data_IF_789555327818
#
_entry.id   IF_789555327818
#
_cell.length_a   1.000
_cell.length_b   1.000
_cell.length_c   1.000
_cell.angle_alpha   90.00
_cell.angle_beta   90.00
_cell.angle_gamma   90.00
#
_symmetry.space_group_name_H-M   'P 1'
#
loop_
_entity.id
_entity.type
_entity.pdbx_description
1 polymer ?
#
# COMPACT_ATOMS: atom_id res chain seq x y z
N UNK A 1 30.32 7.40 23.75
CA UNK A 1 28.30 6.79 23.79
C UNK A 1 27.69 7.40 24.57
N UNK A 2 26.80 8.26 24.01
CA UNK A 2 25.94 9.42 24.37
C UNK A 2 24.29 9.08 23.76
N UNK A 3 24.18 7.84 23.02
CA UNK A 3 23.34 7.57 21.85
C UNK A 3 22.35 6.79 22.54
N UNK A 4 22.19 5.77 23.55
CA UNK A 4 21.27 5.11 24.11
C UNK A 4 20.24 5.66 24.60
N UNK A 5 20.06 6.94 25.40
CA UNK A 5 19.16 7.72 26.34
C UNK A 5 18.12 7.90 25.54
N UNK A 6 18.41 8.11 24.03
CA UNK A 6 16.80 8.50 23.22
C UNK A 6 15.99 7.64 23.72
N UNK A 7 16.03 6.35 22.69
CA UNK A 7 15.26 5.52 22.40
C UNK A 7 14.98 4.75 23.86
N UNK A 8 15.94 4.53 24.25
CA UNK A 8 15.58 4.08 25.88
C UNK A 8 14.38 4.63 26.39
N UNK A 9 14.31 6.05 26.16
CA UNK A 9 12.97 6.78 26.64
C UNK A 9 11.58 6.55 26.13
N UNK A 10 11.72 6.12 24.39
CA UNK A 10 10.42 6.19 24.27
C UNK A 10 9.60 4.96 24.00
N UNK A 11 10.61 3.76 24.66
CA UNK A 11 10.23 2.40 25.26
C UNK A 11 9.92 2.83 26.61
N UNK A 12 10.56 3.71 27.49
CA UNK A 12 10.28 4.06 29.20
C UNK A 12 8.98 4.83 29.74
N UNK A 13 7.85 4.87 29.94
CA UNK A 13 6.91 5.75 30.08
C UNK A 13 7.40 6.66 31.38
N UNK A 14 7.26 8.12 31.61
CA UNK A 14 6.96 9.08 33.04
C UNK A 14 6.84 8.15 34.22
N UNK A 15 6.06 7.26 34.18
CA UNK A 15 5.27 6.44 35.07
C UNK A 15 6.09 4.90 34.91
N UNK A 16 6.96 4.32 34.53
CA UNK A 16 7.19 3.07 34.39
C UNK A 16 7.75 2.57 32.86
N UNK A 17 8.63 1.87 32.72
CA UNK A 17 8.53 1.00 31.32
C UNK A 17 7.48 0.75 30.49
N UNK A 18 7.62 1.51 29.20
CA UNK A 18 6.51 1.29 28.34
C UNK A 18 6.21 0.12 27.93
N UNK A 19 4.47 -1.14 27.62
CA UNK A 19 4.47 -2.03 27.72
C UNK A 19 5.52 -3.21 26.56
N UNK A 20 6.23 -1.57 25.64
CA UNK A 20 7.25 -2.68 24.82
C UNK A 20 8.43 -2.88 25.43
N UNK A 21 8.70 -2.26 26.60
CA UNK A 21 9.94 -2.64 27.52
C UNK A 21 10.14 -3.67 27.79
N UNK A 22 8.70 -4.96 28.06
CA UNK A 22 8.64 -5.97 28.59
C UNK A 22 8.26 -6.97 27.86
N UNK A 23 8.35 -6.32 26.73
CA UNK A 23 8.14 -7.25 25.03
C UNK A 23 9.39 -8.07 24.49
N UNK A 24 9.90 -8.94 24.84
CA UNK A 24 11.11 -9.87 24.43
C UNK A 24 11.29 -9.53 22.58
N UNK A 25 10.35 -9.60 21.89
CA UNK A 25 10.72 -9.49 20.71
C UNK A 25 10.78 -8.03 20.17
N UNK A 26 10.02 -7.39 20.56
CA UNK A 26 9.92 -6.55 20.14
C UNK A 26 11.33 -5.64 20.77
N UNK A 27 11.88 -5.90 22.45
CA UNK A 27 13.55 -5.06 22.53
C UNK A 27 14.71 -6.18 21.11
N UNK A 28 14.24 -7.36 21.15
CA UNK A 28 15.13 -7.97 19.60
C UNK A 28 15.04 -7.23 18.84
N UNK A 29 14.24 -6.87 18.27
CA UNK A 29 14.25 -6.08 17.20
C UNK A 29 14.48 -4.40 17.00
N UNK A 30 14.08 -3.98 17.98
CA UNK A 30 14.81 -2.71 18.64
C UNK A 30 16.34 -2.70 18.70
N UNK A 31 17.11 -4.15 19.08
CA UNK A 31 18.40 -4.12 19.07
C UNK A 31 18.70 -4.45 17.69
N UNK A 32 18.08 -4.95 16.82
CA UNK A 32 18.96 -5.28 15.49
C UNK A 32 18.40 -4.09 14.91
N UNK A 33 17.53 -3.12 14.86
CA UNK A 33 17.73 -1.90 14.25
C UNK A 33 18.59 -0.93 14.77
N UNK A 34 19.23 -0.82 16.16
CA UNK A 34 20.25 -0.35 16.59
C UNK A 34 21.73 -0.90 15.92
N UNK A 35 22.22 -1.89 15.71
CA UNK A 35 22.93 -2.77 14.96
C UNK A 35 24.04 -1.88 13.60
N UNK A 36 25.35 -1.36 14.27
CA UNK A 36 25.80 -0.54 12.95
C UNK A 36 26.21 -1.28 11.57
N UNK A 37 25.24 -2.19 11.60
CA UNK A 37 25.40 -2.94 10.08
C UNK A 37 23.76 -3.47 9.96
N UNK A 38 22.51 -2.83 10.71
CA UNK A 38 21.60 -2.65 9.81
C UNK A 38 21.34 -1.97 8.97
N UNK A 39 19.66 -2.51 8.24
CA UNK A 39 19.55 -1.47 6.89
C UNK A 39 19.17 -0.02 7.58
N UNK A 40 18.10 0.34 8.56
CA UNK A 40 17.61 1.06 9.17
C UNK A 40 18.94 1.71 9.52
N UNK A 41 19.96 1.82 10.09
CA UNK A 41 20.73 2.48 10.79
C UNK A 41 21.69 3.28 9.79
N UNK A 42 21.65 2.08 8.88
CA UNK A 42 22.74 2.81 7.91
C UNK A 42 21.99 3.93 7.12
N UNK A 43 20.75 3.85 6.44
CA UNK A 43 20.22 4.60 6.12
C UNK A 43 19.63 5.88 6.73
N UNK A 44 19.68 5.80 7.57
CA UNK A 44 19.44 7.44 8.69
C UNK A 44 20.84 7.78 9.09
N UNK A 45 22.16 6.90 8.89
CA UNK A 45 23.33 7.73 9.31
C UNK A 45 23.39 8.02 11.14
N UNK A 46 23.51 9.55 10.71
CA UNK A 46 23.54 9.94 11.94
C UNK A 46 22.17 11.07 12.46
N UNK A 47 20.99 10.48 11.86
CA UNK A 47 19.86 10.95 12.36
C UNK A 47 18.97 9.27 12.69
N UNK A 48 19.96 8.72 12.70
CA UNK A 48 18.62 6.74 13.60
C UNK A 48 18.25 7.00 14.51
N UNK A 49 18.91 7.63 15.72
CA UNK A 49 18.60 7.92 16.93
C UNK A 49 17.02 8.42 17.02
N UNK A 50 17.05 9.96 16.22
CA UNK A 50 15.57 10.19 16.66
C UNK A 50 14.74 10.11 15.71
N UNK A 51 15.05 9.35 14.33
CA UNK A 51 14.33 9.10 13.18
C UNK A 51 13.48 7.97 14.53
N UNK A 52 13.88 6.83 15.06
CA UNK A 52 13.79 5.55 15.68
C UNK A 52 12.85 6.06 16.70
N UNK A 53 13.34 7.09 17.55
CA UNK A 53 12.53 7.49 18.21
C UNK A 53 10.82 8.22 18.03
N UNK A 54 11.00 8.31 16.88
CA UNK A 54 10.25 9.48 16.22
C UNK A 54 8.82 8.46 15.78
N UNK A 55 9.49 7.59 15.29
CA UNK A 55 8.36 6.38 14.63
C UNK A 55 8.19 5.71 15.89
N UNK A 56 8.97 5.40 16.91
CA UNK A 56 8.47 4.83 18.25
C UNK A 56 7.00 5.73 18.88
N UNK A 57 7.43 6.56 19.06
CA UNK A 57 6.91 7.56 19.17
C UNK A 57 5.03 7.75 18.92
N UNK A 58 5.34 8.01 17.66
CA UNK A 58 4.30 7.39 17.40
C UNK A 58 3.36 6.27 16.39
N UNK A 59 4.16 5.69 17.37
CA UNK A 59 3.44 4.15 17.20
C UNK A 59 3.13 3.35 18.76
N UNK A 60 3.12 4.39 19.64
CA UNK A 60 3.26 4.15 20.98
C UNK A 60 1.93 2.94 21.32
N UNK A 61 0.90 3.00 20.68
CA UNK A 61 -0.81 2.84 20.68
C UNK A 61 -0.99 1.21 20.19
N UNK A 62 0.42 0.81 19.52
CA UNK A 62 0.57 -0.30 18.79
C UNK A 62 0.30 -1.52 20.34
N UNK A 63 -0.30 -2.87 19.93
CA UNK A 63 -0.15 -3.88 20.73
C UNK A 63 1.47 -4.60 20.34
N UNK A 64 1.63 -5.24 21.50
CA UNK A 64 2.60 -6.42 21.27
C UNK A 64 2.72 -7.75 21.85
N UNK A 65 3.53 -8.87 21.33
CA UNK A 65 3.32 -9.98 21.69
C UNK A 65 2.50 -10.50 23.03
N UNK A 66 3.24 -9.95 24.33
CA UNK A 66 3.29 -9.69 25.53
C UNK A 66 2.18 -8.94 26.29
N UNK A 67 1.95 -7.78 25.63
CA UNK A 67 0.96 -7.28 26.07
C UNK A 67 0.01 -6.91 25.96
N UNK A 68 -0.57 -8.38 26.17
CA UNK A 68 -2.25 -8.91 26.24
C UNK A 68 -2.86 -8.23 24.55
N UNK A 69 -3.96 -8.13 24.96
CA UNK A 69 -4.84 -7.37 23.59
C UNK A 69 -5.14 -6.09 23.34
N UNK A 70 -4.71 -5.43 24.13
CA UNK A 70 -4.48 -3.76 24.43
C UNK A 70 -3.88 -3.51 23.42
N UNK A 71 -4.27 -1.99 22.50
CA UNK A 71 -3.65 -1.57 21.16
C UNK A 71 -4.25 -1.58 19.99
N UNK A 72 -3.85 -1.29 18.90
CA UNK A 72 -4.47 -1.51 17.71
C UNK A 72 -4.93 -2.77 16.88
N UNK A 73 -5.53 -3.11 16.56
CA UNK A 73 -5.68 -4.65 15.81
C UNK A 73 -5.28 -4.66 14.11
N UNK A 74 -5.95 -3.59 13.72
CA UNK A 74 -5.55 -3.56 12.18
C UNK A 74 -4.71 -2.72 11.44
N UNK A 75 -3.46 -2.88 12.97
CA UNK A 75 -1.86 -2.67 12.45
C UNK A 75 -0.87 -3.50 12.95
N UNK A 76 0.45 -4.09 12.37
CA UNK A 76 1.25 -5.09 12.87
C UNK A 76 1.99 -4.66 14.16
N UNK A 77 1.99 -5.95 14.82
CA UNK A 77 2.92 -5.58 16.26
C UNK A 77 4.11 -5.08 16.49
N UNK A 78 4.33 -4.55 17.50
CA UNK A 78 5.07 -3.56 17.98
C UNK A 78 6.50 -4.49 16.73
N UNK A 79 7.24 -5.38 17.18
CA UNK A 79 7.86 -6.37 16.62
C UNK A 79 7.90 -5.60 14.97
N UNK A 80 6.72 -6.75 14.47
CA UNK A 80 6.51 -6.78 13.04
C UNK A 80 6.77 -5.36 12.56
N UNK A 81 6.04 -4.39 13.18
CA UNK A 81 6.47 -3.07 12.54
C UNK A 81 7.83 -2.34 12.67
N UNK A 82 8.54 -2.98 13.29
CA UNK A 82 9.96 -2.51 13.55
C UNK A 82 10.87 -3.74 12.29
N UNK A 83 10.60 -4.95 12.20
CA UNK A 83 11.30 -5.51 10.63
C UNK A 83 10.64 -5.40 9.83
N UNK A 84 9.27 -4.42 9.99
CA UNK A 84 9.03 -3.62 8.64
C UNK A 84 10.13 -2.31 8.01
N UNK A 85 10.15 -1.84 9.45
CA UNK A 85 11.23 -0.69 9.33
C UNK A 85 12.40 -1.05 8.83
N UNK A 86 13.01 -2.13 9.13
CA UNK A 86 14.01 -2.87 9.18
C UNK A 86 14.45 -3.26 7.28
N UNK A 87 13.48 -3.72 7.02
CA UNK A 87 13.02 -4.09 5.35
C UNK A 87 13.00 -2.88 4.37
N UNK A 88 12.19 -2.18 4.63
CA UNK A 88 11.56 -0.38 4.44
C UNK A 88 13.14 0.40 3.87
N UNK A 89 14.04 0.11 5.00
CA UNK A 89 15.37 1.22 5.14
C UNK A 89 16.12 0.61 4.01
N UNK A 90 15.93 -0.85 3.64
CA UNK A 90 17.19 -0.95 2.60
C UNK A 90 17.00 -0.25 0.92
N UNK A 91 15.45 0.61 0.71
CA UNK A 91 15.44 1.32 -0.57
C UNK A 91 15.58 2.75 0.02
N UNK A 92 16.71 3.19 1.24
CA UNK A 92 16.13 4.88 1.33
C UNK A 92 16.79 5.66 0.20
N UNK A 93 17.46 5.05 -0.77
CA UNK A 93 18.34 5.99 -1.99
C UNK A 93 17.01 5.84 -2.77
N UNK A 94 15.97 5.38 -2.93
CA UNK A 94 14.48 5.23 -3.89
C UNK A 94 13.95 6.50 -4.17
N UNK A 95 13.54 7.03 -4.88
CA UNK A 95 12.76 8.39 -4.87
C UNK A 95 11.42 7.62 -4.14
N UNK A 96 10.89 9.24 -3.72
CA UNK A 96 9.59 9.28 -2.78
C UNK A 96 9.63 8.00 -1.45
N UNK A 97 10.51 7.68 -1.05
CA UNK A 97 10.77 6.40 0.49
C UNK A 97 10.36 7.41 1.22
N UNK A 98 10.95 8.80 1.66
CA UNK A 98 10.52 9.82 2.61
C UNK A 98 8.80 9.61 2.50
N UNK A 99 7.65 9.41 1.85
CA UNK A 99 6.35 9.57 2.39
C UNK A 99 6.22 7.96 2.79
N UNK A 100 6.92 7.17 2.67
CA UNK A 100 6.68 5.77 3.67
C UNK A 100 6.57 6.10 5.10
N UNK A 101 7.83 6.99 5.22
CA UNK A 101 8.39 7.01 7.13
C UNK A 101 7.41 7.81 7.26
N UNK A 102 6.88 9.04 6.37
CA UNK A 102 5.96 10.05 7.08
C UNK A 102 4.87 9.32 7.02
N UNK A 103 4.44 8.21 6.55
CA UNK A 103 2.79 7.05 6.46
C UNK A 103 3.67 6.35 8.04
N UNK A 104 4.19 5.76 8.05
CA UNK A 104 4.33 5.28 9.45
C UNK A 104 4.25 5.91 10.70
N UNK A 105 4.64 7.34 10.41
CA UNK A 105 4.33 8.33 11.67
C UNK A 105 2.72 8.84 11.84
N UNK A 106 2.17 8.42 10.76
CA UNK A 106 1.07 9.64 10.75
C UNK A 106 -0.28 8.75 11.34
N UNK A 107 -1.41 9.66 11.07
CA UNK A 107 -2.73 8.58 11.27
C UNK A 107 -2.94 7.30 11.04
N UNK A 108 -3.64 6.79 11.60
CA UNK A 108 -3.82 5.20 11.71
C UNK A 108 -4.37 4.67 10.56
N UNK A 109 -4.96 5.16 10.00
CA UNK A 109 -5.29 4.32 8.26
C UNK A 109 -3.95 4.79 7.38
N UNK A 110 -3.25 5.84 8.16
CA UNK A 110 -1.85 6.00 6.61
C UNK A 110 -0.76 4.64 6.81
N UNK A 111 -0.57 4.85 8.57
CA UNK A 111 -0.01 3.25 8.98
C UNK A 111 -0.17 2.07 8.76
N UNK A 112 -1.94 2.12 8.34
CA UNK A 112 -2.53 0.32 7.77
C UNK A 112 -1.80 0.55 6.37
N UNK A 113 -2.53 1.64 5.83
CA UNK A 113 -2.17 1.40 4.49
C UNK A 113 -0.83 1.33 3.78
N UNK A 114 0.30 1.76 4.86
CA UNK A 114 1.64 1.89 4.27
C UNK A 114 2.65 0.41 5.03
N UNK A 115 1.96 -0.21 6.28
CA UNK A 115 2.19 -1.57 6.49
C UNK A 115 1.90 -2.50 5.51
N UNK A 116 0.78 -2.39 5.03
CA UNK A 116 0.05 -3.49 4.31
C UNK A 116 0.91 -3.71 2.72
N UNK A 117 1.29 -2.25 2.43
CA UNK A 117 2.34 -2.58 1.39
C UNK A 117 3.65 -2.83 1.67
N UNK A 118 4.14 -2.42 2.69
CA UNK A 118 5.55 -3.32 3.19
C UNK A 118 5.64 -4.78 3.34
N UNK A 119 4.61 -5.12 4.20
CA UNK A 119 4.33 -6.62 4.04
C UNK A 119 4.04 -7.45 2.88
N UNK A 120 3.47 -7.26 1.81
CA UNK A 120 3.33 -7.45 0.35
C UNK A 120 4.46 -7.34 -0.33
N UNK A 121 5.75 -6.23 -0.08
CA UNK A 121 6.87 -6.36 -0.97
C UNK A 121 7.75 -6.80 -0.20
N UNK A 122 7.41 -7.41 1.44
CA UNK A 122 8.46 -8.44 2.41
C UNK A 122 8.06 -9.56 1.92
N UNK A 123 6.92 -10.06 1.71
CA UNK A 123 6.25 -11.91 1.12
C UNK A 123 6.83 -11.57 -0.22
N UNK A 124 6.72 -10.55 -1.31
CA UNK A 124 7.17 -10.61 -2.67
C UNK A 124 8.27 -10.19 -3.15
N UNK A 125 9.62 -10.31 -2.60
CA UNK A 125 10.86 -9.49 -2.56
C UNK A 125 11.21 -9.46 -4.42
N UNK A 126 10.75 -10.65 -4.60
CA UNK A 126 11.40 -10.76 -6.39
C UNK A 126 10.53 -9.80 -7.18
N UNK A 127 9.31 -9.25 -6.86
CA UNK A 127 8.62 -8.39 -7.40
C UNK A 127 9.41 -6.87 -7.26
N UNK A 128 10.21 -6.48 -6.22
CA UNK A 128 10.69 -5.13 -5.88
C UNK A 128 11.82 -5.21 -5.99
N UNK A 129 12.75 -6.23 -6.73
CA UNK A 129 14.36 -5.86 -7.33
C UNK A 129 14.62 -4.69 -7.91
N UNK A 130 13.82 -4.38 -8.71
CA UNK A 130 13.53 -3.27 -9.56
C UNK A 130 13.29 -2.26 -9.39
N UNK A 131 12.49 -1.99 -8.21
CA UNK A 131 11.91 -0.79 -7.66
C UNK A 131 12.68 0.94 -8.12
N UNK A 132 11.59 1.43 -8.87
CA UNK A 132 11.97 2.54 -9.56
C UNK A 132 12.05 3.49 -8.13
N UNK A 133 10.41 3.83 -7.77
CA UNK A 133 10.13 4.80 -6.69
C UNK A 133 9.03 4.54 -6.01
N UNK A 134 8.91 4.84 -4.99
CA UNK A 134 7.15 5.09 -3.90
C UNK A 134 6.87 6.28 -4.18
N UNK A 135 5.72 6.57 -4.06
CA UNK A 135 4.54 7.60 -4.30
C UNK A 135 4.75 8.05 -6.20
N UNK A 136 5.31 7.20 -6.84
CA UNK A 136 5.11 7.54 -8.10
C UNK A 136 3.76 8.25 -8.81
N UNK A 137 4.57 9.70 -9.65
CA UNK A 137 3.41 10.78 -9.93
C UNK A 137 3.30 10.53 -11.67
N UNK A 138 2.18 10.61 -12.30
CA UNK A 138 1.71 10.88 -13.26
C UNK A 138 2.02 12.73 -13.42
N UNK A 139 3.23 12.96 -14.22
CA UNK A 139 3.22 14.77 -14.02
C UNK A 139 3.10 14.56 -12.61
N UNK A 140 3.09 16.24 -12.38
CA UNK A 140 3.19 17.36 -11.36
C UNK A 140 1.83 17.28 -10.90
N UNK A 141 0.92 16.17 -10.59
CA UNK A 141 -0.55 16.30 -9.89
C UNK A 141 -0.57 15.48 -9.24
N UNK A 142 -0.59 15.79 -8.04
CA UNK A 142 -0.93 15.44 -6.73
C UNK A 142 -2.10 14.30 -6.59
N UNK A 143 -2.79 13.93 -7.37
CA UNK A 143 -4.02 13.44 -7.11
C UNK A 143 -3.79 12.20 -8.08
N UNK A 144 -2.47 11.77 -9.03
CA UNK A 144 -1.77 11.12 -9.71
C UNK A 144 -1.03 9.74 -9.04
N UNK A 145 -1.03 9.50 -7.91
CA UNK A 145 0.06 8.57 -7.75
C UNK A 145 0.09 7.57 -7.10
N UNK A 146 0.79 6.23 -7.79
CA UNK A 146 1.04 4.70 -7.19
C UNK A 146 1.97 4.77 -6.30
N UNK A 147 1.13 3.69 -5.46
CA UNK A 147 1.90 3.73 -4.05
C UNK A 147 3.39 2.99 -4.10
N UNK A 148 3.39 2.07 -5.35
CA UNK A 148 5.44 1.59 -5.98
C UNK A 148 5.04 1.66 -7.89
N UNK A 149 6.15 2.37 -8.04
CA UNK A 149 6.58 1.69 -9.29
C UNK A 149 7.46 1.12 -9.57
N UNK A 150 7.54 -0.08 -9.77
CA UNK A 150 8.63 -0.95 -10.58
C UNK A 150 8.87 -1.60 -12.19
N UNK A 151 9.66 -0.90 -12.44
CA UNK A 151 10.48 -0.48 -13.80
C UNK A 151 9.22 0.28 -14.32
N UNK A 152 7.83 -0.61 -15.14
CA UNK A 152 6.58 -0.03 -15.99
C UNK A 152 5.28 -0.15 -14.74
N UNK A 153 5.91 -1.43 -14.05
CA UNK A 153 4.32 -1.69 -13.66
C UNK A 153 4.15 -0.55 -12.31
N UNK A 154 3.20 -0.46 -12.16
CA UNK A 154 2.53 0.36 -11.18
C UNK A 154 1.89 -0.70 -10.00
N UNK A 155 2.35 -0.80 -8.65
CA UNK A 155 1.19 -1.54 -7.91
C UNK A 155 1.01 -0.26 -7.00
N UNK A 156 -0.56 -0.65 -6.76
CA UNK A 156 -1.72 0.14 -5.81
C UNK A 156 -1.93 -0.84 -4.40
N UNK A 157 -1.58 -0.27 -3.58
CA UNK A 157 -2.11 -0.81 -2.62
C UNK A 157 -3.30 -0.68 -1.58
N UNK A 158 -4.50 -1.26 -1.20
CA UNK A 158 -5.33 -1.09 -0.79
C UNK A 158 -6.09 -1.88 0.29
N UNK A 159 -6.26 -1.49 1.63
CA UNK A 159 -6.78 -1.42 2.81
C UNK A 159 -8.80 -1.31 2.92
N UNK A 160 -9.19 -1.89 1.33
CA UNK A 160 -10.71 -1.68 1.24
C UNK A 160 -10.97 -2.73 2.21
N UNK A 161 -12.29 -2.29 2.66
CA UNK A 161 -13.24 -3.59 3.09
C UNK A 161 -15.03 -3.42 2.56
N UNK A 162 -15.80 -4.54 2.33
CA UNK A 162 -16.78 -4.45 1.75
C UNK A 162 -17.42 -3.70 2.88
N UNK A 163 -18.55 -3.09 2.42
CA UNK A 163 -19.89 -2.50 3.21
C UNK A 163 -19.43 -1.39 4.09
N UNK A 164 -17.85 -0.77 4.26
CA UNK A 164 -17.67 0.22 5.19
C UNK A 164 -17.69 1.79 4.38
N UNK A 165 -18.36 2.41 4.65
CA UNK A 165 -18.78 4.07 4.42
C UNK A 165 -17.41 4.69 3.63
N UNK A 166 -16.35 4.42 4.21
CA UNK A 166 -15.21 5.68 4.06
C UNK A 166 -13.77 4.29 3.53
N UNK A 167 -13.20 4.83 3.02
CA UNK A 167 -12.94 5.96 1.84
C UNK A 167 -12.98 5.13 0.24
N UNK A 168 -13.33 4.28 -0.03
CA UNK A 168 -13.36 3.44 -1.26
C UNK A 168 -14.98 3.24 -2.13
N UNK A 169 -15.95 3.40 -1.38
CA UNK A 169 -17.16 3.40 -1.76
C UNK A 169 -17.54 4.11 -3.17
N UNK A 170 -17.12 5.41 -3.25
CA UNK A 170 -17.32 5.98 -4.11
C UNK A 170 -16.53 5.60 -5.23
N UNK A 171 -15.18 5.06 -5.16
CA UNK A 171 -14.72 4.35 -6.14
C UNK A 171 -15.93 3.41 -7.22
N UNK A 172 -16.22 2.53 -6.43
CA UNK A 172 -17.51 1.25 -7.24
C UNK A 172 -18.37 2.09 -7.67
N UNK A 173 -18.50 2.97 -7.06
CA UNK A 173 -20.05 4.02 -8.05
C UNK A 173 -19.24 4.68 -9.41
N UNK A 174 -17.95 4.87 -9.73
CA UNK A 174 -17.50 5.45 -10.60
C UNK A 174 -17.15 6.73 -10.03
N UNK A 175 -16.85 6.92 -9.18
CA UNK A 175 -17.04 8.87 -8.35
C UNK A 175 -15.65 9.21 -7.82
N UNK A 176 -15.27 9.71 -7.51
CA UNK A 176 -14.37 10.65 -6.63
C UNK A 176 -12.85 9.85 -7.25
N UNK A 177 -11.79 10.77 -6.20
CA UNK A 177 -10.42 10.98 -6.41
C UNK A 177 -9.95 9.54 -7.48
N UNK A 178 -10.30 8.46 -6.34
CA UNK A 178 -9.58 7.41 -6.54
C UNK A 178 -9.77 6.77 -8.13
N UNK A 179 -11.39 6.93 -8.38
CA UNK A 179 -12.04 6.31 -9.75
C UNK A 179 -11.39 6.88 -10.84
N UNK A 180 -11.14 8.41 -10.58
CA UNK A 180 -10.70 9.41 -11.33
C UNK A 180 -8.77 9.01 -11.60
N UNK A 181 -8.03 8.67 -10.85
CA UNK A 181 -6.74 7.79 -10.72
C UNK A 181 -7.04 6.64 -11.17
N UNK A 182 -7.99 5.96 -11.11
CA UNK A 182 -7.91 4.71 -11.81
C UNK A 182 -7.97 4.64 -13.30
N UNK A 183 -8.91 5.36 -13.73
CA UNK A 183 -8.85 5.90 -14.83
C UNK A 183 -7.88 6.51 -15.68
N UNK A 184 -7.25 6.85 -14.83
CA UNK A 184 -5.78 7.83 -15.62
C UNK A 184 -4.61 6.37 -15.87
N UNK A 185 -4.52 5.89 -14.53
CA UNK A 185 -3.77 4.59 -14.79
C UNK A 185 -3.68 3.37 -16.14
N UNK A 186 -5.52 3.01 -16.19
CA UNK A 186 -5.78 2.39 -17.53
C UNK A 186 -5.41 3.46 -18.76
N UNK A 187 -5.61 4.64 -18.91
CA UNK A 187 -5.19 5.52 -20.16
C UNK A 187 -3.80 5.44 -20.23
N UNK A 188 -2.79 5.63 -19.56
CA UNK A 188 -1.36 5.51 -19.61
C UNK A 188 -0.76 4.17 -18.98
N UNK A 189 -1.35 3.08 -18.60
CA UNK A 189 -1.04 1.56 -18.75
C UNK A 189 -0.75 0.86 -20.36
N UNK A 190 0.18 0.40 -20.49
CA UNK A 190 -0.01 -0.15 -22.39
C UNK A 190 -0.41 -1.83 -22.00
N UNK A 191 0.02 -1.95 -21.21
CA UNK A 191 -0.56 -3.54 -20.82
C UNK A 191 -1.10 -4.00 -19.47
N UNK A 192 -2.48 -4.53 -19.16
CA UNK A 192 -2.70 -4.34 -18.02
C UNK A 192 -1.93 -5.29 -16.70
N UNK A 193 -1.13 -5.94 -17.24
CA UNK A 193 -0.62 -6.76 -16.64
C UNK A 193 0.70 -5.76 -16.24
N UNK A 194 1.11 -4.35 -16.59
CA UNK A 194 1.92 -3.46 -15.90
C UNK A 194 0.98 -2.66 -14.77
N UNK A 195 -0.49 -3.15 -14.56
CA UNK A 195 -1.34 -2.52 -13.07
C UNK A 195 -1.48 -3.85 -12.34
N UNK A 196 -1.41 -3.29 -11.05
CA UNK A 196 -1.63 -4.36 -9.82
C UNK A 196 -1.92 -3.26 -8.51
N UNK A 197 -3.61 -3.84 -8.27
CA UNK A 197 -4.31 -3.70 -7.12
C UNK A 197 -4.45 -4.99 -6.31
N UNK A 198 -3.55 -4.47 -5.40
CA UNK A 198 -3.45 -5.54 -4.06
C UNK A 198 -4.09 -5.18 -2.89
N UNK A 199 -5.40 -5.33 -2.28
CA UNK A 199 -5.78 -5.66 -1.59
C UNK A 199 -5.80 -6.46 -0.63
N UNK A 200 -6.01 -6.20 0.62
CA UNK A 200 -5.40 -6.52 1.95
C UNK A 200 -6.47 -7.79 2.16
N UNK A 201 -6.03 -9.20 2.32
CA UNK A 201 -6.94 -10.54 2.35
C UNK A 201 -7.43 -10.43 3.87
N UNK A 202 -7.28 -9.83 5.15
CA UNK A 202 -7.65 -9.49 6.44
C UNK A 202 -8.78 -8.84 6.37
N UNK A 203 -9.09 -7.87 4.72
CA UNK A 203 -10.23 -7.02 4.89
C UNK A 203 -11.25 -7.37 3.85
N UNK A 204 -10.82 -7.89 2.70
CA UNK A 204 -11.26 -8.35 1.66
C UNK A 204 -10.84 -9.32 0.88
N UNK A 205 -11.59 -10.60 0.51
CA UNK A 205 -11.25 -11.72 -0.02
C UNK A 205 -11.34 -11.22 -1.84
N UNK A 206 -10.54 -12.03 -2.94
CA UNK A 206 -10.41 -11.66 -3.81
C UNK A 206 -11.60 -11.75 -4.49
N UNK A 207 -12.80 -12.97 -4.06
CA UNK A 207 -14.40 -12.32 -4.65
C UNK A 207 -15.00 -11.64 -4.24
N UNK A 208 -14.95 -11.20 -3.56
CA UNK A 208 -15.78 -9.47 -2.78
C UNK A 208 -15.30 -8.32 -3.47
N UNK A 209 -13.61 -8.12 -4.28
CA UNK A 209 -12.97 -7.28 -4.75
C UNK A 209 -13.53 -7.71 -5.96
N UNK A 210 -13.55 -8.18 -6.70
CA UNK A 210 -13.54 -8.99 -8.12
C UNK A 210 -15.43 -8.62 -8.15
N UNK A 211 -16.08 -8.75 -7.30
CA UNK A 211 -17.66 -8.18 -7.65
C UNK A 211 -18.08 -7.00 -7.21
N UNK A 212 -17.41 -6.42 -6.60
CA UNK A 212 -16.82 -4.64 -6.49
C UNK A 212 -16.59 -4.24 -7.80
N UNK A 213 -15.47 -5.04 -8.50
CA UNK A 213 -15.16 -4.38 -9.49
C UNK A 213 -16.23 -4.74 -10.72
N UNK A 214 -16.69 -5.66 -10.74
CA UNK A 214 -18.12 -6.38 -11.80
C UNK A 214 -18.70 -5.46 -11.62
N UNK A 215 -19.60 -4.66 -10.44
CA UNK A 215 -20.33 -3.91 -10.16
C UNK A 215 -19.68 -2.56 -10.71
N UNK A 216 -18.66 -1.75 -10.81
CA UNK A 216 -18.12 -0.81 -11.53
C UNK A 216 -18.33 -1.32 -13.04
N UNK A 217 -17.88 -1.84 -13.60
CA UNK A 217 -17.40 -2.74 -15.11
C UNK A 217 -18.74 -2.39 -15.81
N UNK A 218 -19.72 -3.30 -15.00
CA UNK A 218 -20.89 -3.34 -15.72
C UNK A 218 -21.96 -2.10 -15.40
N UNK A 219 -21.89 -1.04 -14.75
CA UNK A 219 -22.79 0.24 -14.43
C UNK A 219 -21.89 1.41 -15.52
N UNK A 220 -20.45 1.33 -15.01
CA UNK A 220 -19.29 1.96 -16.52
C UNK A 220 -19.27 1.68 -17.80
N UNK A 221 -19.47 0.51 -18.21
CA UNK A 221 -19.11 -0.24 -19.38
C UNK A 221 -19.32 1.28 -20.60
N UNK A 222 -20.81 1.41 -20.68
CA UNK A 222 -20.70 2.75 -21.89
C UNK A 222 -20.02 3.86 -21.89
N UNK A 223 -19.75 3.88 -20.35
CA UNK A 223 -19.04 5.54 -20.39
C UNK A 223 -17.48 5.07 -21.00
N UNK A 224 -17.15 3.90 -20.56
CA UNK A 224 -15.33 3.54 -20.88
C UNK A 224 -15.16 3.22 -22.75
N UNK A 225 -16.23 3.06 -23.53
CA UNK A 225 -15.96 3.09 -25.03
C UNK A 225 -16.15 4.33 -24.95
N UNK A 226 -16.81 5.39 -24.82
CA UNK A 226 -16.98 6.80 -25.02
C UNK A 226 -15.18 7.28 -25.80
N UNK A 227 -15.37 8.07 -26.89
CA UNK A 227 -14.39 8.72 -26.99
C UNK A 227 -13.52 8.98 -25.77
N UNK A 228 -12.08 9.49 -25.73
CA UNK A 228 -11.22 10.20 -25.10
C UNK A 228 -11.58 11.26 -24.75
N UNK A 229 -11.53 12.05 -25.59
CA UNK A 229 -12.07 13.57 -25.74
C UNK A 229 -14.05 13.72 -24.98
N UNK A 230 -14.52 12.80 -25.14
CA UNK A 230 -15.55 12.85 -23.73
C UNK A 230 -15.51 12.09 -22.29
N UNK A 231 -13.93 11.97 -22.39
CA UNK A 231 -13.91 11.50 -20.84
C UNK A 231 -13.55 9.57 -20.96
N UNK A 232 -13.69 8.87 -21.87
CA UNK A 232 -13.91 7.32 -22.16
C UNK A 232 -12.56 7.38 -21.93
N UNK A 233 -12.46 5.81 -22.54
CA UNK A 233 -11.27 5.06 -22.79
C UNK A 233 -11.08 4.99 -24.10
N UNK A 234 -12.15 4.90 -24.85
CA UNK A 234 -12.64 4.47 -26.43
C UNK A 234 -12.33 3.03 -26.44
N UNK A 235 -12.61 2.03 -27.37
CA UNK A 235 -12.70 1.37 -28.06
C UNK A 235 -11.03 0.80 -28.19
N UNK A 236 -10.32 1.40 -28.88
CA UNK A 236 -8.60 0.50 -29.33
C UNK A 236 -8.06 0.83 -28.08
N UNK A 237 -8.20 1.65 -26.73
CA UNK A 237 -7.60 1.50 -25.26
C UNK A 237 -8.26 0.22 -24.52
N UNK A 238 -9.77 -0.01 -24.70
CA UNK A 238 -10.70 -1.03 -23.96
C UNK A 238 -10.16 -2.30 -24.61
N UNK A 239 -9.85 -2.35 -25.91
CA UNK A 239 -8.75 -3.47 -26.53
C UNK A 239 -7.42 -3.86 -25.88
N UNK A 240 -6.39 -2.76 -26.03
CA UNK A 240 -5.32 -3.13 -25.59
C UNK A 240 -5.09 -3.32 -24.15
N UNK A 241 -6.01 -3.05 -23.65
CA UNK A 241 -5.99 -3.23 -22.13
C UNK A 241 -6.70 -4.79 -21.35
N UNK A 242 -7.89 -4.81 -22.08
CA UNK A 242 -9.01 -5.72 -21.86
C UNK A 242 -9.10 -6.83 -22.66
N UNK A 243 -8.09 -7.16 -24.25
CA UNK A 243 -8.33 -8.16 -25.07
C UNK A 243 -9.22 -7.75 -26.41
N UNK A 244 -8.26 -8.72 -28.05
CA UNK A 244 -8.70 -8.06 -29.06
C UNK A 244 -9.92 -8.05 -29.23
N UNK A 245 -10.45 -9.20 -28.59
CA UNK A 245 -11.27 -10.13 -28.61
C UNK A 245 -12.79 -9.11 -28.17
N UNK A 246 -12.82 -7.86 -27.61
CA UNK A 246 -13.67 -6.86 -27.40
C UNK A 246 -13.71 -6.05 -28.24
N UNK A 247 -15.03 -6.48 -29.20
CA UNK A 247 -15.63 -5.49 -30.05
C UNK A 247 -16.36 -4.19 -29.82
N UNK A 248 -17.37 -4.66 -28.80
CA UNK A 248 -18.17 -3.37 -28.40
C UNK A 248 -18.37 -3.49 -27.06
N UNK A 249 -19.44 -2.77 -26.61
CA UNK A 249 -19.71 -2.96 -25.30
C UNK A 249 -20.40 -3.96 -24.53
N UNK A 250 -20.94 -5.12 -25.18
CA UNK A 250 -21.54 -6.28 -25.36
C UNK A 250 -20.28 -7.31 -24.70
N UNK A 251 -19.72 -7.23 -25.50
CA UNK A 251 -18.78 -8.11 -25.13
C UNK A 251 -17.86 -7.61 -24.10
N UNK A 252 -17.58 -6.37 -23.48
CA UNK A 252 -16.95 -6.49 -22.46
C UNK A 252 -17.49 -6.35 -21.41
N UNK A 253 -19.22 -6.74 -21.33
CA UNK A 253 -20.01 -6.99 -20.23
C UNK A 253 -20.17 -8.43 -20.04
N UNK A 254 -20.05 -9.21 -21.05
CA UNK A 254 -19.77 -10.62 -21.20
C UNK A 254 -18.73 -11.20 -20.45
N UNK A 255 -17.88 -10.43 -20.63
CA UNK A 255 -16.38 -10.57 -19.81
C UNK A 255 -16.28 -10.31 -18.63
N UNK A 256 -17.31 -9.25 -18.10
CA UNK A 256 -16.72 -8.60 -17.22
C UNK A 256 -18.13 -9.51 -16.26
N UNK A 257 -19.15 -10.03 -16.51
CA UNK A 257 -19.55 -10.85 -15.84
C UNK A 257 -19.41 -12.02 -15.46
N UNK A 258 -18.21 -13.04 -16.08
CA UNK A 258 -17.43 -13.86 -15.56
C UNK A 258 -16.46 -13.25 -14.71
N UNK A 259 -16.47 -13.49 -13.40
CA UNK A 259 -15.33 -13.45 -12.41
C UNK A 259 -14.51 -13.92 -12.47
N UNK A 260 -13.97 -15.30 -13.28
CA UNK A 260 -13.01 -15.82 -13.62
C UNK A 260 -12.30 -14.91 -14.94
N UNK A 261 -12.55 -14.29 -15.72
CA UNK A 261 -12.32 -13.89 -16.38
C UNK A 261 -11.29 -12.91 -16.21
N UNK A 262 -9.96 -13.03 -17.78
CA UNK A 262 -8.77 -11.79 -17.54
C UNK A 262 -8.91 -10.99 -17.66
N UNK A 263 -10.05 -10.07 -17.57
CA UNK A 263 -10.41 -8.75 -17.55
C UNK A 263 -9.72 -8.19 -15.91
N UNK A 264 -10.14 -9.28 -14.74
CA UNK A 264 -9.32 -8.95 -13.23
C UNK A 264 -8.45 -9.65 -12.86
N UNK A 265 -7.29 -9.76 -14.25
CA UNK A 265 -5.81 -10.27 -13.97
C UNK A 265 -4.92 -9.03 -12.73
N UNK A 266 -4.81 -7.92 -12.81
CA UNK A 266 -4.72 -6.96 -12.16
C UNK A 266 -5.16 -6.82 -10.94
N UNK A 267 -5.96 -7.73 -10.00
CA UNK A 267 -6.73 -7.83 -8.74
C UNK A 267 -5.79 -9.04 -8.15
N UNK A 268 -5.43 -8.67 -7.13
CA UNK A 268 -4.61 -9.66 -6.10
C UNK A 268 -5.68 -9.15 -4.73
N UNK A 269 -5.49 -10.36 -3.81
CA UNK A 269 -5.59 -9.86 -2.81
C UNK A 269 -5.05 -11.04 -1.54
N UNK A 270 -3.85 -10.18 -1.00
CA UNK A 270 -3.02 -11.02 -0.12
C UNK A 270 -2.75 -10.33 1.59
#
# INVERSE_FOLDING_TARGET
MAGTGVVRNSISNNSGSTQFAKDPQTLEKLSELMMSNSNFRQAKENTWEQELNDILAANNDLRCGTCGNSGVERIPLMDELLDNLEYISQFEAKPGIETVYSGLRSNINNRDAVNHMIDYMKRYPNEFTNLTEFEFRYADDILNRADVLVENTLYEFKSWTPDNPNPWNSFFTGSGNSYTQFLRYLKNTNDLNELKYIFNAQKSDIGQVKEAFRGLFLDKADDWFKPIDDGGLGIVKVKQLFGDDIEDVSDFIEYADDLDSEVYSFLKAD
#
